data_IF_716410998540
#
_entry.id   IF_716410998540
#
_cell.length_a   1.000
_cell.length_b   1.000
_cell.length_c   1.000
_cell.angle_alpha   90.00
_cell.angle_beta   90.00
_cell.angle_gamma   90.00
#
_symmetry.space_group_name_H-M   'P 1'
#
loop_
_entity.id
_entity.type
_entity.pdbx_description
1 polymer ?
#
# COMPACT_ATOMS: atom_id res chain seq x y z
N UNK A 1 -48.27 -3.41 -0.66
CA UNK A 1 -48.64 -2.28 0.97
C UNK A 1 -49.05 -0.93 1.13
N UNK A 2 -50.37 -0.77 1.20
CA UNK A 2 -50.95 0.22 0.82
C UNK A 2 -50.65 0.90 2.36
N UNK A 3 -49.94 2.51 2.35
CA UNK A 3 -49.96 3.31 3.49
C UNK A 3 -50.94 3.95 3.73
N UNK A 4 -51.85 3.69 4.64
CA UNK A 4 -53.01 5.32 5.20
C UNK A 4 -51.98 5.78 5.77
N UNK A 5 -52.82 7.41 4.64
CA UNK A 5 -52.34 8.54 5.54
C UNK A 5 -53.00 9.19 6.56
N UNK A 6 -52.25 9.32 7.62
CA UNK A 6 -52.66 10.08 8.74
C UNK A 6 -53.79 11.45 8.44
N UNK A 7 -54.83 11.37 9.30
CA UNK A 7 -54.99 12.41 8.79
C UNK A 7 -54.67 14.07 9.17
N UNK A 8 -54.17 15.07 8.79
CA UNK A 8 -53.84 16.15 9.13
C UNK A 8 -52.57 17.08 8.57
N UNK A 9 -51.71 16.49 7.42
CA UNK A 9 -50.94 16.57 6.54
C UNK A 9 -51.11 17.21 5.19
N UNK A 10 -51.87 18.62 5.13
CA UNK A 10 -51.89 19.36 3.78
C UNK A 10 -50.99 18.65 2.49
N UNK A 11 -51.51 18.59 1.28
CA UNK A 11 -50.95 17.88 0.19
C UNK A 11 -49.46 19.11 0.01
N UNK A 12 -49.56 20.25 0.08
CA UNK A 12 -48.35 21.12 0.32
C UNK A 12 -47.32 21.33 1.24
N UNK A 13 -47.97 20.93 2.44
CA UNK A 13 -46.89 20.31 3.74
C UNK A 13 -46.01 19.23 3.47
N UNK A 14 -46.31 18.19 2.50
CA UNK A 14 -45.79 16.90 1.66
C UNK A 14 -44.94 17.22 1.14
N UNK A 15 -45.37 18.43 0.03
CA UNK A 15 -45.05 18.55 -1.12
C UNK A 15 -43.45 19.49 -0.93
N UNK A 16 -43.31 20.54 0.28
CA UNK A 16 -42.87 21.11 0.81
C UNK A 16 -41.56 21.04 1.58
N UNK A 17 -42.25 19.88 2.06
CA UNK A 17 -40.72 19.00 3.07
C UNK A 17 -40.30 17.82 2.22
N UNK A 18 -40.86 17.25 1.23
CA UNK A 18 -40.24 16.23 -0.14
C UNK A 18 -39.09 17.08 -0.69
N UNK A 19 -39.19 18.45 -1.01
CA UNK A 19 -38.53 19.42 -2.00
C UNK A 19 -37.37 19.85 -0.56
N UNK A 20 -37.67 20.82 0.43
CA UNK A 20 -36.78 20.50 1.61
C UNK A 20 -35.25 19.14 1.85
N UNK A 21 -36.17 18.29 1.85
CA UNK A 21 -35.14 16.79 1.76
C UNK A 21 -34.66 16.34 0.42
N UNK A 22 -35.28 16.80 -0.88
CA UNK A 22 -34.82 16.80 -2.01
C UNK A 22 -33.13 17.52 -2.43
N UNK A 23 -33.61 18.93 -1.81
CA UNK A 23 -32.53 19.91 -1.53
C UNK A 23 -31.46 19.86 -0.98
N UNK A 24 -31.55 18.79 -0.02
CA UNK A 24 -30.56 18.35 0.87
C UNK A 24 -29.91 17.50 0.60
N UNK A 25 -29.92 16.68 -0.42
CA UNK A 25 -29.28 15.29 -1.46
C UNK A 25 -27.79 15.83 -1.92
N UNK A 26 -26.81 14.82 -1.74
CA UNK A 26 -25.44 15.60 -2.65
C UNK A 26 -25.64 15.59 -3.75
N UNK A 27 -24.96 16.85 -4.37
CA UNK A 27 -25.72 17.23 -5.78
C UNK A 27 -24.21 16.38 -6.73
N UNK A 28 -24.61 15.43 -7.43
CA UNK A 28 -23.98 15.11 -7.98
C UNK A 28 -23.90 15.30 -10.06
N UNK A 29 -22.63 14.89 -10.04
CA UNK A 29 -22.62 15.61 -11.20
C UNK A 29 -22.50 14.29 -12.27
N UNK A 30 -23.06 14.69 -13.52
CA UNK A 30 -23.15 13.92 -15.06
C UNK A 30 -22.36 12.58 -14.94
N UNK A 31 -21.19 13.32 -14.80
CA UNK A 31 -19.88 12.18 -14.86
C UNK A 31 -20.37 11.22 -13.78
N UNK A 32 -20.81 11.74 -12.61
CA UNK A 32 -21.30 10.49 -11.33
C UNK A 32 -22.18 8.88 -11.90
N UNK A 33 -23.25 9.69 -12.95
CA UNK A 33 -24.12 8.55 -13.63
C UNK A 33 -23.31 7.96 -15.07
N UNK A 34 -22.99 9.03 -15.58
CA UNK A 34 -22.21 8.36 -16.44
C UNK A 34 -21.02 6.97 -16.27
N UNK A 35 -20.56 7.09 -15.34
CA UNK A 35 -20.23 5.98 -14.59
C UNK A 35 -20.18 4.80 -13.60
N UNK A 36 -21.47 4.95 -13.57
CA UNK A 36 -22.55 3.96 -13.00
C UNK A 36 -22.43 4.26 -11.22
N UNK A 37 -22.22 5.03 -10.98
CA UNK A 37 -21.19 5.52 -9.24
C UNK A 37 -22.97 5.08 -8.74
N UNK A 38 -22.75 5.07 -7.23
CA UNK A 38 -23.84 5.13 -6.47
C UNK A 38 -23.53 5.28 -4.98
N UNK A 39 -24.45 6.20 -4.22
CA UNK A 39 -24.08 6.69 -2.82
C UNK A 39 -24.62 5.61 -1.73
N UNK A 40 -23.15 5.16 -1.47
CA UNK A 40 -23.75 4.02 -0.25
C UNK A 40 -23.93 4.25 1.22
N UNK A 41 -22.88 5.65 1.73
CA UNK A 41 -23.19 5.52 3.06
C UNK A 41 -23.92 7.08 3.44
N UNK A 42 -23.43 8.14 2.45
CA UNK A 42 -23.93 8.97 2.88
C UNK A 42 -24.76 10.06 1.72
N UNK A 43 -26.33 10.15 1.37
CA UNK A 43 -27.04 10.48 0.76
C UNK A 43 -27.16 12.38 0.48
N UNK A 44 -27.03 12.67 1.97
CA UNK A 44 -27.36 14.25 1.81
C UNK A 44 -25.69 14.97 1.55
N UNK A 45 -25.91 16.24 1.12
CA UNK A 45 -24.66 16.99 0.61
C UNK A 45 -24.31 17.32 1.67
N UNK A 46 -24.68 17.58 3.13
CA UNK A 46 -24.07 17.96 4.14
C UNK A 46 -24.09 17.26 5.34
N UNK A 47 -23.16 16.58 5.61
CA UNK A 47 -22.51 15.09 6.82
C UNK A 47 -22.30 15.88 8.10
N UNK A 48 -22.96 15.69 9.16
CA UNK A 48 -22.25 16.14 10.37
C UNK A 48 -21.52 14.64 11.51
N UNK A 49 -20.54 14.96 11.65
CA UNK A 49 -20.04 14.03 12.17
C UNK A 49 -19.10 14.41 13.82
N UNK A 50 -18.76 13.58 14.57
CA UNK A 50 -18.36 13.77 16.02
C UNK A 50 -17.07 12.70 15.96
N UNK A 51 -16.78 11.95 15.07
CA UNK A 51 -16.05 10.97 15.43
C UNK A 51 -14.31 11.22 14.41
N UNK A 52 -13.35 11.31 14.65
CA UNK A 52 -12.14 11.82 14.48
C UNK A 52 -12.06 11.16 12.97
N UNK A 53 -12.77 10.71 12.17
CA UNK A 53 -12.33 10.28 11.02
C UNK A 53 -13.43 9.38 10.16
N UNK A 54 -14.09 10.27 9.58
CA UNK A 54 -15.44 9.89 8.58
C UNK A 54 -15.29 9.23 7.35
N UNK A 55 -16.30 8.18 7.03
CA UNK A 55 -16.03 7.24 5.87
C UNK A 55 -17.08 7.44 5.43
N UNK A 56 -16.76 8.01 3.71
CA UNK A 56 -18.07 8.14 2.64
C UNK A 56 -17.49 6.97 1.69
N UNK A 57 -18.68 6.02 1.47
CA UNK A 57 -18.80 4.82 0.56
C UNK A 57 -19.15 5.27 -0.56
N UNK A 58 -19.00 5.00 -2.03
CA UNK A 58 -19.11 4.83 -2.85
C UNK A 58 -19.52 3.69 -3.93
N UNK A 59 -20.59 3.01 -4.15
CA UNK A 59 -20.15 1.67 -5.07
C UNK A 59 -20.34 2.30 -6.62
N UNK A 60 -19.42 1.30 -7.02
CA UNK A 60 -18.79 1.01 -8.16
C UNK A 60 -19.52 -0.30 -9.01
N UNK A 61 -19.24 0.07 -10.44
CA UNK A 61 -19.78 -1.17 -11.44
C UNK A 61 -18.56 -2.15 -11.10
N UNK A 62 -18.99 -3.28 -11.41
CA UNK A 62 -18.09 -4.74 -11.13
C UNK A 62 -16.64 -4.61 -12.46
N UNK A 63 -15.69 -4.70 -11.69
CA UNK A 63 -14.49 -4.18 -12.29
C UNK A 63 -14.50 -3.11 -12.42
N UNK A 64 -14.66 -1.87 -11.99
CA UNK A 64 -14.72 -0.53 -11.96
C UNK A 64 -13.04 -0.34 -11.74
N UNK A 65 -12.78 -1.48 -10.58
CA UNK A 65 -11.13 -0.56 -10.10
C UNK A 65 -10.33 -0.82 -11.02
N UNK A 66 -10.34 -1.33 -12.42
CA UNK A 66 -9.33 -1.73 -13.59
C UNK A 66 -9.59 -0.29 -14.48
N UNK A 67 -10.70 0.03 -14.33
CA UNK A 67 -10.83 1.39 -15.38
C UNK A 67 -11.19 2.87 -14.99
N UNK A 68 -12.05 2.68 -13.72
CA UNK A 68 -11.82 4.32 -13.25
C UNK A 68 -10.46 3.90 -12.31
N UNK A 69 -10.19 5.51 -12.34
CA UNK A 69 -9.17 6.08 -11.06
C UNK A 69 -10.19 7.50 -10.28
N UNK A 70 -10.17 7.48 -9.53
CA UNK A 70 -10.46 8.75 -8.33
C UNK A 70 -9.13 9.54 -7.83
N UNK A 71 -9.69 10.85 -7.64
CA UNK A 71 -9.12 11.78 -6.91
C UNK A 71 -9.68 12.70 -6.05
N UNK A 72 -9.31 13.12 -5.01
CA UNK A 72 -9.95 13.61 -4.05
C UNK A 72 -9.23 15.03 -3.43
N UNK A 73 -10.21 16.16 -3.72
CA UNK A 73 -9.85 17.83 -2.97
C UNK A 73 -10.55 18.00 -1.57
N UNK A 74 -9.42 17.74 -0.67
CA UNK A 74 -10.41 18.44 0.62
C UNK A 74 -10.05 20.12 0.75
N UNK A 75 -11.58 21.53 1.41
CA UNK A 75 -10.98 22.07 1.95
C UNK A 75 -11.81 22.58 2.82
N UNK A 76 -11.35 23.77 3.57
CA UNK A 76 -11.89 24.43 4.35
C UNK A 76 -13.16 24.55 3.51
N UNK A 77 -14.66 25.10 4.34
CA UNK A 77 -15.11 25.65 3.53
C UNK A 77 -15.31 26.88 4.31
N UNK A 78 -14.68 27.91 3.84
CA UNK A 78 -14.02 29.56 4.08
C UNK A 78 -14.26 30.27 3.18
N UNK A 79 -14.18 30.93 2.40
CA UNK A 79 -14.52 32.45 1.38
C UNK A 79 -13.33 32.05 0.28
N UNK A 80 -12.55 31.36 1.25
CA UNK A 80 -10.73 31.18 0.24
C UNK A 80 -10.80 29.74 -0.02
N UNK A 81 -11.41 28.94 0.63
CA UNK A 81 -11.21 27.49 0.16
C UNK A 81 -9.92 27.13 0.68
N UNK A 82 -9.21 27.67 1.54
CA UNK A 82 -8.08 27.15 2.16
C UNK A 82 -8.00 25.38 2.03
N UNK A 83 -6.70 25.25 1.81
CA UNK A 83 -5.98 23.60 1.40
C UNK A 83 -4.75 23.25 2.13
N UNK A 84 -4.50 24.39 3.11
CA UNK A 84 -3.92 24.34 4.44
C UNK A 84 -4.52 24.47 5.64
N UNK A 85 -3.61 23.44 6.64
CA UNK A 85 -3.90 24.03 7.77
C UNK A 85 -2.45 23.83 8.48
N UNK A 86 -1.92 25.24 9.32
CA UNK A 86 -0.32 25.32 9.89
C UNK A 86 0.86 24.57 8.91
N UNK A 87 0.79 24.68 7.79
CA UNK A 87 1.69 24.72 6.72
C UNK A 87 1.73 23.16 6.14
N UNK A 88 0.60 22.15 6.71
CA UNK A 88 0.29 21.31 6.28
C UNK A 88 -0.99 20.96 5.09
N UNK A 89 -0.24 20.91 3.91
CA UNK A 89 -2.25 20.35 2.94
C UNK A 89 -2.93 19.36 3.25
N UNK A 90 -4.30 19.71 3.40
CA UNK A 90 -5.36 19.10 3.70
C UNK A 90 -6.14 17.64 2.73
N UNK A 91 -4.97 17.95 1.75
CA UNK A 91 -4.91 16.35 0.96
C UNK A 91 -4.14 15.09 1.85
N UNK A 92 -3.40 15.62 2.57
CA UNK A 92 -2.80 14.70 4.01
C UNK A 92 -4.21 14.25 4.76
N UNK A 93 -4.85 14.75 4.96
CA UNK A 93 -6.10 14.33 5.67
C UNK A 93 -7.05 13.82 5.29
N UNK A 94 -6.84 13.40 4.26
CA UNK A 94 -8.10 12.50 3.37
C UNK A 94 -6.96 11.58 2.83
N UNK A 95 -7.46 10.60 2.62
CA UNK A 95 -7.41 9.29 1.50
C UNK A 95 -8.39 8.75 0.74
N UNK A 96 -8.50 7.73 -0.08
CA UNK A 96 -9.23 6.65 -0.78
C UNK A 96 -8.76 5.85 -1.30
N UNK A 97 -9.47 4.46 -0.77
CA UNK A 97 -8.94 3.07 -1.28
C UNK A 97 -10.14 2.04 -1.97
N UNK A 98 -10.15 1.40 -2.57
CA UNK A 98 -10.92 0.39 -3.10
C UNK A 98 -11.35 -0.68 -2.66
N UNK A 99 -12.14 -1.35 -1.93
CA UNK A 99 -12.82 -2.69 -1.33
C UNK A 99 -13.23 -3.58 -2.65
N UNK A 100 -12.13 -3.96 -3.54
CA UNK A 100 -12.35 -4.80 -4.73
C UNK A 100 -13.44 -5.64 -4.61
N UNK A 101 -13.66 -7.14 -3.65
CA UNK A 101 -14.53 -7.70 -3.19
C UNK A 101 -16.10 -7.19 -2.84
N UNK A 102 -15.66 -5.95 -2.49
CA UNK A 102 -17.11 -5.24 -2.62
C UNK A 102 -17.83 -4.62 -3.37
N UNK A 103 -16.80 -3.87 -4.76
CA UNK A 103 -17.00 -3.21 -5.53
C UNK A 103 -17.22 -1.81 -5.09
N UNK A 104 -16.73 -1.51 -4.20
CA UNK A 104 -16.83 0.07 -3.50
C UNK A 104 -15.82 0.42 -3.56
N UNK A 105 -16.04 1.83 -3.21
CA UNK A 105 -14.85 3.00 -3.17
C UNK A 105 -14.81 3.76 -1.63
N UNK A 106 -13.80 3.55 -0.86
CA UNK A 106 -14.20 4.03 0.39
C UNK A 106 -12.81 5.45 0.78
N UNK A 107 -13.61 6.69 1.22
CA UNK A 107 -13.00 7.73 1.32
C UNK A 107 -13.14 7.68 2.52
N UNK A 108 -12.06 7.96 3.08
CA UNK A 108 -11.66 8.95 4.77
C UNK A 108 -11.24 10.19 4.80
N UNK A 109 -11.36 10.76 5.66
CA UNK A 109 -11.40 11.73 6.30
C UNK A 109 -11.33 12.07 7.37
N UNK A 110 -10.09 12.99 7.98
CA UNK A 110 -10.03 13.33 9.35
C UNK A 110 -9.45 14.89 9.46
N UNK A 111 -10.69 15.48 9.90
CA UNK A 111 -10.85 17.14 10.05
C UNK A 111 -9.42 17.30 11.13
N UNK A 112 -8.58 18.33 10.75
CA UNK A 112 -7.28 18.67 11.60
C UNK A 112 -8.03 19.18 12.79
N UNK A 113 -9.29 19.93 12.86
CA UNK A 113 -9.62 20.68 13.76
C UNK A 113 -11.60 20.47 13.66
N UNK A 114 -12.06 21.08 14.62
CA UNK A 114 -14.00 21.07 14.43
C UNK A 114 -14.19 22.03 13.49
N UNK A 115 -14.82 22.37 12.50
CA UNK A 115 -15.38 22.82 11.55
C UNK A 115 -15.99 22.42 10.33
N UNK A 116 -16.15 23.29 9.13
CA UNK A 116 -16.99 23.06 7.92
C UNK A 116 -15.53 22.71 6.52
N UNK A 117 -16.01 21.70 6.29
CA UNK A 117 -15.04 21.57 5.04
C UNK A 117 -15.98 21.27 3.94
N UNK A 118 -15.19 21.38 2.57
CA UNK A 118 -15.73 20.71 0.78
C UNK A 118 -14.58 19.58 0.62
N UNK A 119 -15.36 18.43 0.46
CA UNK A 119 -14.70 17.48 -0.32
C UNK A 119 -15.33 17.52 -1.77
N UNK A 120 -14.22 17.41 -2.16
CA UNK A 120 -14.93 17.29 -3.88
C UNK A 120 -14.08 15.80 -4.18
N UNK A 121 -15.01 14.81 -5.53
CA UNK A 121 -14.53 13.64 -5.76
C UNK A 121 -14.38 13.90 -7.32
N UNK A 122 -13.41 13.65 -7.64
CA UNK A 122 -12.86 13.64 -9.01
C UNK A 122 -12.87 11.92 -9.87
N UNK A 123 -12.74 11.52 -10.82
CA UNK A 123 -12.60 10.36 -11.55
C UNK A 123 -12.26 10.60 -12.75
N UNK A 124 -11.45 9.64 -13.18
CA UNK A 124 -10.80 9.74 -14.71
C UNK A 124 -11.08 8.28 -15.27
N UNK A 125 -11.57 7.54 -16.79
CA UNK A 125 -11.67 6.91 -17.35
C UNK A 125 -10.53 6.30 -18.00
N UNK A 126 -10.15 4.70 -18.04
CA UNK A 126 -8.79 4.98 -18.85
C UNK A 126 -9.20 4.46 -20.29
N UNK A 127 -10.28 3.67 -20.92
CA UNK A 127 -10.62 3.66 -22.14
C UNK A 127 -10.56 4.99 -23.12
N UNK A 128 -10.99 5.74 -22.58
CA UNK A 128 -10.57 6.93 -23.38
C UNK A 128 -9.49 7.34 -24.10
N UNK A 129 -8.30 6.32 -23.64
CA UNK A 129 -7.04 6.27 -24.23
C UNK A 129 -6.96 5.77 -25.92
N UNK A 130 -7.96 5.30 -25.88
CA UNK A 130 -7.80 4.61 -27.43
C UNK A 130 -8.52 5.06 -28.34
N UNK A 131 -9.72 5.72 -28.36
CA UNK A 131 -9.96 6.37 -29.35
C UNK A 131 -9.48 7.72 -30.31
N UNK A 132 -9.07 7.44 -31.66
CA UNK A 132 -8.48 8.62 -32.43
C UNK A 132 -7.28 9.09 -32.61
N UNK A 133 -6.60 8.66 -33.21
CA UNK A 133 -5.33 9.04 -33.56
C UNK A 133 -6.04 9.99 -34.82
N UNK A 134 -6.35 11.16 -35.12
CA UNK A 134 -6.51 12.36 -35.69
C UNK A 134 -6.23 13.62 -35.30
N UNK A 135 -5.48 14.09 -36.46
CA UNK A 135 -5.19 15.27 -35.56
C UNK A 135 -5.50 16.77 -35.31
N UNK A 136 -5.73 16.96 -34.15
CA UNK A 136 -6.64 17.87 -33.51
C UNK A 136 -5.85 17.89 -32.08
N UNK A 137 -6.01 19.28 -31.30
CA UNK A 137 -5.09 19.94 -30.25
C UNK A 137 -5.44 18.48 -29.25
N UNK A 138 -4.55 17.60 -28.23
CA UNK A 138 -4.51 17.25 -27.34
C UNK A 138 -4.82 17.41 -26.55
N UNK A 139 -6.27 17.40 -26.36
CA UNK A 139 -7.35 17.00 -25.15
C UNK A 139 -6.41 16.35 -23.92
N UNK A 140 -5.77 17.59 -22.63
CA UNK A 140 -5.68 16.73 -21.70
C UNK A 140 -6.68 16.41 -21.11
N UNK A 141 -6.42 15.14 -21.08
CA UNK A 141 -7.23 14.66 -20.31
C UNK A 141 -7.73 14.52 -19.04
N UNK A 142 -8.74 15.23 -18.58
CA UNK A 142 -8.50 15.50 -17.11
C UNK A 142 -9.79 14.61 -16.26
N UNK A 143 -9.18 14.82 -15.16
CA UNK A 143 -10.55 13.97 -14.11
C UNK A 143 -11.81 15.15 -13.96
N UNK A 144 -12.82 14.55 -14.02
CA UNK A 144 -14.30 15.10 -13.94
C UNK A 144 -14.68 14.76 -12.94
N UNK A 145 -15.12 16.23 -12.39
CA UNK A 145 -15.81 15.65 -10.96
C UNK A 145 -17.29 15.37 -10.92
N UNK A 146 -17.05 14.29 -9.83
CA UNK A 146 -18.61 13.46 -9.40
C UNK A 146 -19.61 14.12 -8.40
N UNK A 147 -18.54 14.39 -7.49
CA UNK A 147 -19.53 15.03 -6.29
C UNK A 147 -19.07 15.75 -5.38
N UNK A 148 -19.93 16.29 -4.87
CA UNK A 148 -19.24 17.58 -3.70
C UNK A 148 -20.00 16.95 -2.34
N UNK A 149 -19.19 16.85 -1.23
CA UNK A 149 -19.38 16.76 0.24
C UNK A 149 -19.46 18.13 0.84
N UNK A 150 -19.71 18.79 1.95
CA UNK A 150 -20.26 20.07 2.75
C UNK A 150 -19.61 18.57 4.38
N UNK A 151 -18.60 19.14 4.99
CA UNK A 151 -18.61 18.33 5.73
C UNK A 151 -18.35 19.06 7.31
N UNK A 152 -19.30 18.80 8.24
CA UNK A 152 -19.12 19.10 9.77
C UNK A 152 -18.80 18.78 10.94
N UNK A 153 -17.41 18.82 10.91
CA UNK A 153 -16.47 17.91 12.05
C UNK A 153 -17.11 18.60 13.11
N UNK A 154 -17.76 17.81 14.15
CA UNK A 154 -18.29 18.06 15.34
C UNK A 154 -17.33 17.55 16.44
N UNK A 155 -15.54 17.17 15.71
CA UNK A 155 -14.88 16.50 16.66
C UNK A 155 -14.00 17.58 17.44
N UNK A 156 -14.00 16.69 18.69
CA UNK A 156 -13.12 17.65 20.30
C UNK A 156 -12.16 17.84 19.40
N UNK A 157 -11.51 19.31 19.86
CA UNK A 157 -10.27 19.30 19.43
C UNK A 157 -8.82 18.84 19.78
N UNK A 158 -9.28 18.05 20.98
CA UNK A 158 -8.22 16.64 21.48
C UNK A 158 -8.54 15.37 21.38
N UNK A 159 -9.36 14.93 19.96
CA UNK A 159 -9.73 13.97 19.19
C UNK A 159 -9.21 13.83 18.06
N UNK A 160 -8.66 14.89 17.40
CA UNK A 160 -8.61 14.77 16.35
C UNK A 160 -7.33 14.61 16.18
N UNK A 161 -7.13 13.32 14.38
CA UNK A 161 -6.27 12.77 14.24
C UNK A 161 -5.27 12.85 13.78
N UNK A 162 -3.95 12.50 14.18
CA UNK A 162 -3.13 13.59 13.17
C UNK A 162 -3.38 13.21 11.44
N UNK A 163 -2.56 13.70 10.92
CA UNK A 163 -2.41 13.78 9.00
C UNK A 163 -1.87 12.22 8.97
N UNK A 164 -2.41 11.60 7.47
CA UNK A 164 -1.62 10.48 7.01
C UNK A 164 -0.87 10.35 6.76
N UNK A 165 0.48 9.25 6.51
CA UNK A 165 2.49 9.64 6.21
C UNK A 165 2.45 10.38 5.13
N UNK A 166 3.12 10.89 4.38
CA UNK A 166 3.34 11.60 3.66
C UNK A 166 3.47 10.97 2.54
N UNK A 167 2.68 11.27 1.47
CA UNK A 167 2.53 10.47 -0.04
C UNK A 167 2.55 11.25 -0.83
N UNK A 168 2.82 11.13 -1.80
CA UNK A 168 2.25 11.95 -3.21
C UNK A 168 1.18 12.22 -4.00
N UNK A 169 0.20 11.18 -3.27
CA UNK A 169 -1.32 11.04 -3.75
C UNK A 169 -2.24 10.24 -2.74
N UNK A 170 -3.20 11.16 -2.73
CA UNK A 170 -4.08 10.34 -1.73
C UNK A 170 -4.62 8.43 -2.09
N UNK A 171 -3.91 8.28 -2.99
CA UNK A 171 -4.99 6.75 -3.51
C UNK A 171 -3.83 6.03 -2.50
N UNK A 172 -4.74 4.73 -2.45
CA UNK A 172 -4.07 3.55 -1.42
C UNK A 172 -4.30 1.95 -1.86
N UNK A 173 -4.18 1.10 -2.01
CA UNK A 173 -3.87 -0.05 -2.64
C UNK A 173 -3.31 0.22 -4.37
N UNK A 174 -3.48 -0.58 -5.37
CA UNK A 174 -3.17 -0.70 -6.28
C UNK A 174 -3.06 0.02 -7.29
N UNK A 175 -1.90 0.50 -7.49
CA UNK A 175 -1.40 1.63 -8.65
C UNK A 175 -1.87 1.34 -10.00
N UNK A 176 -1.92 2.30 -10.97
CA UNK A 176 -2.74 2.08 -12.53
C UNK A 176 -1.02 1.40 -13.18
N UNK A 177 -0.20 1.58 -13.00
CA UNK A 177 1.03 0.72 -13.32
C UNK A 177 0.76 -0.83 -13.04
N UNK A 178 0.57 -1.13 -11.82
CA UNK A 178 0.34 -2.69 -11.38
C UNK A 178 0.18 -3.97 -12.51
N UNK A 179 -1.06 -3.64 -13.53
CA UNK A 179 -1.62 -4.59 -14.93
C UNK A 179 0.02 -4.49 -15.47
N UNK A 180 0.49 -3.49 -16.12
CA UNK A 180 1.42 -3.50 -17.08
C UNK A 180 2.24 -4.52 -16.69
N UNK A 181 2.75 -4.72 -15.49
CA UNK A 181 3.40 -5.53 -14.82
C UNK A 181 3.26 -7.06 -14.69
N UNK A 182 1.60 -7.29 -14.94
CA UNK A 182 1.32 -8.75 -14.67
C UNK A 182 1.24 -8.99 -12.81
N UNK A 183 1.28 -8.33 -12.30
CA UNK A 183 1.47 -9.18 -10.75
C UNK A 183 -0.08 -9.10 -10.61
N UNK A 184 -0.24 -9.66 -9.70
CA UNK A 184 -1.39 -9.95 -8.68
C UNK A 184 -0.72 -9.39 -6.92
N UNK A 185 -1.59 -9.04 -5.89
CA UNK A 185 -1.42 -8.64 -4.89
C UNK A 185 -1.90 -10.24 -4.28
N UNK A 186 -1.83 -10.68 -3.15
CA UNK A 186 -2.35 -11.68 -2.40
C UNK A 186 -3.67 -11.08 -1.15
N UNK A 187 -2.92 -9.91 -0.86
CA UNK A 187 -3.62 -8.66 -0.06
C UNK A 187 -3.77 -7.49 -1.08
N UNK A 188 -5.35 -7.72 -1.34
CA UNK A 188 -5.59 -5.79 -2.20
C UNK A 188 -6.07 -4.97 -1.43
N UNK A 189 -6.31 -5.06 -0.33
CA UNK A 189 -6.89 -4.21 0.32
C UNK A 189 -5.92 -2.96 0.52
N UNK A 190 -6.01 -1.76 0.71
CA UNK A 190 -5.40 -0.98 0.75
C UNK A 190 -4.68 -0.19 2.62
N UNK A 191 -5.06 -1.35 2.86
CA UNK A 191 -4.93 -0.85 4.50
C UNK A 191 -4.96 -2.09 5.34
N UNK A 192 -3.38 -2.67 6.18
CA UNK A 192 -3.23 -3.93 7.00
C UNK A 192 -2.89 -3.31 7.99
N UNK A 193 -3.47 -4.23 9.07
CA UNK A 193 -3.32 -4.15 10.12
C UNK A 193 -2.52 -4.92 10.86
N UNK A 194 -1.22 -4.53 11.28
CA UNK A 194 -0.22 -5.57 12.20
C UNK A 194 -0.79 -6.59 13.01
N UNK A 195 -0.05 -7.79 12.94
CA UNK A 195 -0.15 -8.44 14.05
C UNK A 195 0.99 -8.59 14.70
N UNK A 196 0.97 -8.03 15.87
CA UNK A 196 2.24 -7.53 17.08
C UNK A 196 3.42 -6.89 16.00
N UNK A 197 3.04 -6.05 15.75
CA UNK A 197 4.31 -4.73 15.39
C UNK A 197 4.61 -5.97 13.69
N UNK A 198 4.11 -6.69 13.00
CA UNK A 198 4.57 -7.46 12.17
C UNK A 198 3.04 -7.44 10.73
N UNK A 199 3.64 -7.47 9.58
CA UNK A 199 2.96 -7.75 8.63
C UNK A 199 4.04 -8.60 7.51
N UNK A 200 3.43 -9.34 7.15
CA UNK A 200 3.52 -10.54 5.46
C UNK A 200 2.43 -9.74 4.52
N UNK A 201 3.23 -9.44 3.32
CA UNK A 201 2.67 -8.95 2.03
C UNK A 201 3.12 -9.78 1.16
N UNK A 202 2.49 -10.89 0.29
CA UNK A 202 2.78 -11.51 -0.66
C UNK A 202 2.10 -10.94 -2.22
N UNK A 203 2.86 -11.01 -3.31
CA UNK A 203 2.61 -11.18 -4.59
C UNK A 203 3.09 -11.91 -5.17
N UNK A 204 2.49 -12.17 -6.00
CA UNK A 204 2.91 -13.61 -7.44
C UNK A 204 2.69 -13.04 -8.69
N UNK A 205 3.12 -13.49 -9.32
CA UNK A 205 2.81 -13.69 -11.08
C UNK A 205 1.33 -13.77 -11.73
N UNK A 206 0.82 -13.16 -12.15
CA UNK A 206 -0.94 -13.61 -12.40
C UNK A 206 -0.39 -14.53 -13.73
N UNK A 207 1.03 -14.53 -14.47
CA UNK A 207 0.93 -15.79 -15.56
C UNK A 207 2.59 -16.42 -14.66
N UNK A 208 1.87 -17.92 -14.67
CA UNK A 208 2.55 -18.78 -13.83
C UNK A 208 4.28 -19.01 -14.54
N UNK A 209 4.29 -18.94 -15.79
CA UNK A 209 5.28 -19.46 -16.18
C UNK A 209 6.42 -17.96 -16.26
N UNK A 210 6.16 -16.90 -15.86
CA UNK A 210 6.79 -15.43 -15.91
C UNK A 210 7.33 -15.11 -14.58
N UNK A 211 8.82 -15.03 -14.28
CA UNK A 211 9.21 -14.39 -13.51
C UNK A 211 8.86 -13.15 -12.93
N UNK A 212 8.70 -12.97 -11.77
CA UNK A 212 7.95 -11.43 -11.25
C UNK A 212 9.29 -10.42 -11.90
N UNK A 213 9.50 -9.06 -12.26
CA UNK A 213 10.50 -8.15 -12.00
C UNK A 213 10.82 -8.21 -10.37
N UNK A 214 12.07 -7.53 -10.66
CA UNK A 214 12.56 -7.36 -9.06
C UNK A 214 11.90 -6.04 -8.61
N UNK A 215 11.28 -6.67 -6.94
CA UNK A 215 10.87 -5.31 -6.50
C UNK A 215 11.25 -4.76 -5.26
N UNK A 216 10.64 -3.40 -4.67
CA UNK A 216 11.53 -2.82 -3.69
C UNK A 216 10.29 -2.18 -2.79
N UNK A 217 10.57 -2.20 -1.46
CA UNK A 217 9.43 -2.19 -1.03
C UNK A 217 10.25 -0.51 -0.54
N UNK A 218 9.47 0.21 -0.02
CA UNK A 218 9.70 1.88 0.72
C UNK A 218 9.00 1.88 1.73
N UNK A 219 9.80 1.52 3.16
CA UNK A 219 8.72 2.62 4.06
C UNK A 219 8.56 4.18 4.83
N UNK A 220 7.82 4.55 5.03
CA UNK A 220 7.56 6.06 5.81
C UNK A 220 6.66 5.89 6.60
N UNK A 221 6.88 6.86 7.77
CA UNK A 221 6.50 6.84 8.78
C UNK A 221 6.12 8.39 9.13
N UNK A 222 5.34 9.31 9.68
CA UNK A 222 5.71 10.47 10.10
C UNK A 222 5.98 10.84 11.68
N UNK A 223 6.17 9.80 12.38
CA UNK A 223 7.21 10.46 13.45
C UNK A 223 8.44 9.58 13.52
N UNK A 224 9.06 9.06 12.74
CA UNK A 224 10.18 8.81 12.28
C UNK A 224 11.01 8.49 11.02
N UNK A 225 11.90 8.86 11.10
CA UNK A 225 13.28 9.05 10.31
C UNK A 225 13.47 8.07 9.12
N UNK A 226 14.08 8.47 8.14
CA UNK A 226 14.25 7.14 6.83
C UNK A 226 14.91 6.31 7.77
N UNK A 227 15.93 6.66 8.38
CA UNK A 227 16.95 6.33 9.02
C UNK A 227 16.84 4.79 10.20
N UNK A 228 15.91 5.19 10.42
CA UNK A 228 15.17 4.32 11.76
C UNK A 228 14.08 3.40 10.68
N UNK A 229 13.97 3.31 9.30
CA UNK A 229 12.59 2.72 8.79
C UNK A 229 14.01 1.57 7.74
N UNK A 230 14.77 1.75 7.59
CA UNK A 230 16.51 1.18 6.64
C UNK A 230 16.10 -0.62 7.06
N UNK A 231 15.81 -0.91 8.57
CA UNK A 231 15.98 -2.77 8.63
C UNK A 231 14.49 -2.71 9.39
N UNK A 232 13.49 -1.80 8.69
CA UNK A 232 12.29 -2.37 8.77
C UNK A 232 11.42 -3.51 7.63
N UNK A 233 11.88 -3.74 6.66
CA UNK A 233 11.07 -4.38 5.59
C UNK A 233 12.50 -5.67 5.51
N UNK A 234 12.28 -7.25 5.12
CA UNK A 234 12.49 -7.85 4.40
C UNK A 234 11.94 -8.14 2.99
N UNK A 235 12.94 -8.42 2.11
CA UNK A 235 12.12 -8.49 1.16
C UNK A 235 13.05 -9.64 0.34
N UNK A 236 11.89 -10.79 -0.47
CA UNK A 236 12.09 -12.43 -0.33
C UNK A 236 11.24 -12.62 -1.70
N UNK A 237 11.97 -13.26 -2.90
CA UNK A 237 11.28 -13.71 -4.12
C UNK A 237 11.54 -15.04 -3.72
N UNK A 238 10.28 -15.99 -4.07
CA UNK A 238 10.12 -17.55 -3.44
C UNK A 238 10.40 -17.96 -4.70
N UNK A 239 9.76 -18.97 -5.02
CA UNK A 239 9.35 -20.28 -6.23
C UNK A 239 9.97 -19.87 -7.43
N UNK A 240 11.56 -19.82 -7.54
CA UNK A 240 12.26 -19.30 -8.83
C UNK A 240 11.39 -17.83 -9.06
N UNK A 241 11.34 -17.03 -8.31
CA UNK A 241 10.98 -15.83 -8.60
C UNK A 241 9.67 -15.21 -9.29
N UNK A 242 8.61 -16.47 -8.81
CA UNK A 242 7.19 -16.60 -9.47
C UNK A 242 6.40 -15.84 -7.98
N UNK A 243 6.71 -15.66 -6.90
CA UNK A 243 6.29 -15.27 -5.90
C UNK A 243 7.37 -14.11 -4.85
N UNK A 244 6.77 -13.15 -4.56
CA UNK A 244 7.62 -11.98 -3.74
C UNK A 244 7.15 -11.66 -2.26
N UNK A 245 7.74 -11.64 -1.18
CA UNK A 245 7.34 -11.38 0.03
C UNK A 245 8.15 -10.37 1.02
N UNK A 246 7.38 -9.30 1.27
CA UNK A 246 7.42 -8.18 1.95
C UNK A 246 7.06 -8.70 3.11
N UNK A 247 7.94 -9.36 4.27
CA UNK A 247 7.97 -8.97 5.81
C UNK A 247 8.28 -7.55 6.40
N UNK A 248 7.57 -6.75 6.84
CA UNK A 248 7.59 -5.57 7.64
C UNK A 248 7.46 -6.05 8.51
N UNK A 249 8.36 -5.58 10.25
CA UNK A 249 8.56 -5.04 11.38
C UNK A 249 8.83 -3.69 11.66
N UNK A 250 7.24 -3.13 12.30
CA UNK A 250 6.77 -1.95 12.39
C UNK A 250 7.39 -1.53 14.47
N UNK A 251 8.60 -0.64 13.97
CA UNK A 251 9.25 -0.27 15.23
C UNK A 251 8.48 0.35 16.26
N UNK A 252 7.67 0.88 16.23
CA UNK A 252 7.01 1.51 17.23
C UNK A 252 5.12 1.25 17.08
N UNK A 253 4.55 1.77 17.59
CA UNK A 253 2.60 1.76 17.02
C UNK A 253 2.83 2.88 16.61
N UNK A 254 1.78 2.85 15.59
CA UNK A 254 1.32 4.34 14.86
C UNK A 254 1.15 3.83 13.26
N UNK A 255 0.76 4.90 12.25
CA UNK A 255 0.88 4.44 11.13
C UNK A 255 2.07 4.42 10.12
N UNK A 256 2.07 3.94 9.19
CA UNK A 256 3.32 4.01 8.20
C UNK A 256 2.84 3.70 6.34
N UNK A 257 3.61 3.97 5.83
CA UNK A 257 3.07 3.93 4.36
C UNK A 257 3.94 3.22 3.66
N UNK A 258 4.02 1.82 3.50
CA UNK A 258 4.37 1.23 2.96
C UNK A 258 4.52 1.60 1.32
N UNK A 259 5.16 1.51 0.05
CA UNK A 259 5.18 1.93 -1.21
C UNK A 259 6.11 0.58 -1.64
N UNK A 260 5.22 0.12 -3.10
CA UNK A 260 5.96 -1.24 -3.57
C UNK A 260 6.08 -0.71 -4.88
N UNK A 261 7.35 -0.61 -5.43
CA UNK A 261 8.19 -0.41 -6.51
C UNK A 261 8.22 -1.90 -7.30
N UNK A 262 8.29 -1.42 -8.79
CA UNK A 262 9.35 -2.42 -9.33
C UNK A 262 10.06 -2.01 -10.16
N UNK A 263 11.34 -2.66 -10.79
CA UNK A 263 12.43 -2.68 -11.60
C UNK A 263 11.66 -2.76 -13.20
N UNK A 264 11.38 -2.45 -14.14
CA UNK A 264 11.16 -2.31 -15.64
C UNK A 264 12.26 -3.21 -16.33
N UNK A 265 11.96 -4.40 -16.46
CA UNK A 265 13.28 -5.22 -17.09
C UNK A 265 13.96 -4.65 -18.70
N UNK A 266 12.40 -3.96 -19.05
CA UNK A 266 12.79 -3.54 -20.91
C UNK A 266 13.72 -2.05 -20.67
N UNK A 267 13.82 -1.35 -19.83
CA UNK A 267 14.49 -0.29 -19.42
C UNK A 267 16.00 -0.22 -18.63
N UNK A 268 16.07 -1.14 -18.19
CA UNK A 268 17.11 -1.27 -17.17
C UNK A 268 18.58 -2.24 -18.47
N UNK A 269 19.57 -1.18 -18.75
CA UNK A 269 20.73 -2.04 -19.24
C UNK A 269 21.46 -2.19 -18.42
N UNK A 270 22.66 -3.39 -18.80
CA UNK A 270 23.28 -4.41 -18.45
C UNK A 270 23.72 -4.20 -17.16
N UNK A 271 23.51 -4.51 -15.97
CA UNK A 271 24.29 -4.49 -14.67
C UNK A 271 25.11 -5.67 -13.99
N UNK A 272 25.85 -6.18 -13.66
CA UNK A 272 27.11 -7.23 -13.68
C UNK A 272 26.18 -7.92 -12.05
N UNK A 273 26.23 -8.92 -12.53
CA UNK A 273 25.44 -10.41 -11.74
C UNK A 273 26.80 -10.64 -10.34
N UNK A 274 26.34 -9.75 -9.19
CA UNK A 274 27.38 -10.91 -8.23
C UNK A 274 26.70 -11.86 -7.54
N UNK A 275 26.89 -13.04 -6.90
CA UNK A 275 26.41 -14.26 -6.14
C UNK A 275 26.60 -14.42 -5.06
N UNK A 276 25.09 -13.64 -4.09
CA UNK A 276 25.64 -13.67 -2.88
C UNK A 276 24.13 -14.47 -2.74
N UNK A 277 23.31 -14.99 -1.52
CA UNK A 277 22.55 -15.92 -1.23
C UNK A 277 21.89 -16.10 0.17
N UNK A 278 22.00 -14.54 0.86
CA UNK A 278 21.25 -14.91 2.54
C UNK A 278 20.33 -15.93 2.93
N UNK A 279 20.51 -16.26 4.04
CA UNK A 279 19.72 -17.27 5.17
C UNK A 279 19.43 -16.60 6.32
N UNK A 280 18.35 -16.07 6.67
CA UNK A 280 18.01 -15.78 8.19
C UNK A 280 16.72 -16.44 8.89
N UNK A 281 16.82 -16.13 9.94
CA UNK A 281 16.59 -16.58 11.23
C UNK A 281 16.23 -15.94 12.71
N UNK A 282 15.13 -15.71 12.72
CA UNK A 282 14.04 -15.30 14.17
C UNK A 282 13.94 -16.18 14.94
N UNK A 283 14.03 -16.45 16.43
CA UNK A 283 14.01 -17.26 17.37
C UNK A 283 13.46 -16.23 18.50
N UNK A 284 12.24 -16.36 18.86
CA UNK A 284 11.37 -15.58 19.82
C UNK A 284 12.35 -15.94 20.98
N UNK A 285 12.60 -14.83 21.87
CA UNK A 285 12.78 -14.61 22.94
C UNK A 285 14.43 -14.89 23.43
N UNK A 286 15.26 -15.76 23.13
CA UNK A 286 16.57 -16.00 23.34
C UNK A 286 17.91 -16.14 23.00
N UNK A 287 17.97 -16.12 21.43
CA UNK A 287 18.95 -16.22 20.23
C UNK A 287 18.67 -16.56 18.86
N UNK A 288 19.97 -15.80 18.06
CA UNK A 288 20.56 -16.37 17.02
C UNK A 288 20.06 -16.00 15.72
N UNK A 289 20.17 -15.13 14.73
CA UNK A 289 20.24 -14.90 13.30
C UNK A 289 21.13 -15.13 12.58
N UNK A 290 21.59 -15.67 11.67
CA UNK A 290 22.65 -15.93 10.55
C UNK A 290 22.29 -14.78 9.16
N UNK A 291 23.43 -14.76 9.09
CA UNK A 291 23.90 -14.00 7.25
C UNK A 291 24.61 -13.86 6.85
N UNK A 292 24.91 -13.72 5.27
CA UNK A 292 26.24 -13.13 4.75
C UNK A 292 26.22 -12.17 3.92
N UNK A 293 27.09 -12.16 3.52
CA UNK A 293 27.42 -10.55 2.39
C UNK A 293 28.69 -10.86 1.88
N UNK A 294 28.15 -9.70 0.28
CA UNK A 294 29.21 -9.17 -0.35
C UNK A 294 28.70 -7.94 -1.04
N UNK A 295 28.88 -6.99 -0.95
CA UNK A 295 28.63 -5.76 -2.23
C UNK A 295 27.72 -4.94 -3.09
N UNK A 296 27.76 -4.07 -3.85
CA UNK A 296 26.17 -3.55 -4.43
C UNK A 296 26.75 -3.09 -5.52
N UNK A 297 25.52 -3.16 -6.52
CA UNK A 297 25.70 -2.58 -7.71
C UNK A 297 24.47 -1.55 -7.06
N UNK A 298 24.64 -0.11 -7.46
CA UNK A 298 24.35 1.12 -7.63
C UNK A 298 22.42 1.08 -8.69
N UNK A 299 21.07 1.00 -8.47
CA UNK A 299 20.11 0.79 -8.70
C UNK A 299 20.24 2.38 -9.66
N UNK A 300 20.17 1.88 -10.97
CA UNK A 300 19.90 2.89 -11.97
C UNK A 300 18.17 3.55 -12.36
N UNK A 301 17.82 4.37 -11.47
CA UNK A 301 17.13 5.70 -12.39
C UNK A 301 15.38 5.23 -12.77
N UNK A 302 15.05 3.78 -13.19
CA UNK A 302 13.19 3.45 -13.35
C UNK A 302 12.71 2.76 -12.71
N UNK A 303 12.23 2.77 -10.97
CA UNK A 303 11.55 2.53 -9.90
C UNK A 303 9.93 2.73 -10.32
N UNK A 304 9.19 1.87 -10.83
CA UNK A 304 7.53 2.15 -11.01
C UNK A 304 6.88 1.51 -9.80
N UNK A 305 5.73 2.62 -9.35
CA UNK A 305 5.52 2.16 -7.79
C UNK A 305 4.40 1.37 -8.47
N UNK A 306 4.06 0.46 -7.57
CA UNK A 306 2.99 -0.25 -8.00
C UNK A 306 2.02 -0.69 -7.06
N UNK A 307 1.87 -0.54 -5.76
CA UNK A 307 0.89 -0.81 -4.54
C UNK A 307 1.38 0.55 -3.60
N UNK A 308 0.53 0.39 -3.28
CA UNK A 308 0.85 1.56 -1.83
C UNK A 308 -0.27 1.34 -0.85
N UNK A 309 0.29 0.60 0.57
CA UNK A 309 -0.87 0.55 1.86
C UNK A 309 -0.02 1.31 3.08
N UNK A 310 -1.46 1.56 3.86
CA UNK A 310 -1.23 2.28 5.17
C UNK A 310 -1.34 0.65 5.66
N UNK A 311 -0.32 0.78 6.74
CA UNK A 311 0.08 -0.16 7.78
C UNK A 311 -0.03 0.45 9.45
N UNK A 312 -0.66 0.03 10.14
CA UNK A 312 -1.63 0.21 11.27
C UNK A 312 -1.13 -0.60 12.68
N UNK A 313 -0.10 -0.47 13.41
CA UNK A 313 0.02 -0.89 14.03
C UNK A 313 -0.50 -0.37 15.82
N UNK A 314 -0.42 -1.34 17.01
CA UNK A 314 -0.97 -0.95 17.94
C UNK A 314 0.32 -1.21 18.74
N UNK A 315 1.44 -1.47 18.60
CA UNK A 315 2.42 -2.17 19.18
C UNK A 315 3.88 -2.25 18.54
N UNK A 316 5.02 -2.00 19.17
CA UNK A 316 5.99 -2.26 18.47
C UNK A 316 6.53 -3.99 18.07
N UNK A 317 6.65 -4.06 17.21
CA UNK A 317 7.47 -5.18 16.79
C UNK A 317 8.30 -5.86 17.72
N UNK A 318 7.91 -7.78 18.52
CA UNK A 318 9.49 -7.91 19.27
C UNK A 318 9.85 -8.20 18.90
N UNK A 319 10.35 -8.10 17.01
CA UNK A 319 11.63 -8.52 16.78
C UNK A 319 11.79 -7.57 15.38
N UNK A 320 13.31 -6.96 15.32
CA UNK A 320 13.43 -6.28 14.29
C UNK A 320 13.60 -7.24 12.93
N UNK A 321 13.45 -6.01 11.82
CA UNK A 321 13.57 -6.15 10.65
C UNK A 321 15.22 -6.52 10.81
N UNK A 322 16.13 -6.41 9.63
CA UNK A 322 17.09 -7.62 9.04
C UNK A 322 17.98 -6.32 9.18
N UNK A 323 19.51 -6.11 9.63
CA UNK A 323 20.08 -5.26 8.85
C UNK A 323 21.11 -5.09 7.85
N UNK A 324 20.95 -4.11 7.07
CA UNK A 324 21.49 -3.90 5.75
C UNK A 324 22.39 -5.05 5.48
N UNK A 325 21.49 -5.90 4.80
CA UNK A 325 21.74 -7.36 3.75
C UNK A 325 22.25 -6.87 2.49
N UNK A 326 23.59 -6.68 1.81
CA UNK A 326 23.82 -6.91 -0.09
C UNK A 326 23.39 -8.11 -0.36
N UNK A 327 22.50 -8.31 -1.18
CA UNK A 327 21.14 -7.30 -2.26
C UNK A 327 20.35 -7.45 -1.43
N UNK A 328 19.52 -6.11 -1.06
CA UNK A 328 18.04 -5.61 -0.34
C UNK A 328 17.28 -6.65 -0.22
N UNK A 329 17.37 -8.44 -0.86
CA UNK A 329 16.58 -9.21 -0.91
C UNK A 329 17.24 -10.51 -0.15
N UNK A 330 16.32 -11.84 0.45
CA UNK A 330 17.29 -12.95 0.90
C UNK A 330 16.94 -14.04 -0.25
N UNK A 331 17.57 -14.87 0.34
CA UNK A 331 17.37 -16.10 -0.96
C UNK A 331 18.70 -15.97 -2.00
N UNK A 332 18.35 -17.67 -2.88
CA UNK A 332 19.41 -17.26 -4.22
C UNK A 332 19.30 -16.69 -5.30
N UNK A 333 20.73 -16.13 -4.99
CA UNK A 333 20.68 -15.13 -6.25
C UNK A 333 20.73 -15.98 -7.39
N UNK A 334 20.97 -15.15 -8.88
CA UNK A 334 20.17 -15.34 -10.23
C UNK A 334 21.16 -17.04 -10.71
N UNK A 335 22.34 -16.87 -10.10
CA UNK A 335 23.44 -17.50 -10.13
C UNK A 335 23.59 -19.31 -9.40
N UNK A 336 23.06 -18.84 -8.56
CA UNK A 336 22.90 -20.10 -7.75
C UNK A 336 22.28 -21.25 -8.24
N UNK A 337 21.35 -21.68 -8.88
CA UNK A 337 20.51 -22.55 -10.10
C UNK A 337 22.22 -23.00 -10.81
N UNK A 338 22.39 -21.93 -11.38
CA UNK A 338 23.53 -22.30 -12.70
C UNK A 338 25.21 -22.69 -11.89
N UNK A 339 25.17 -22.51 -10.47
CA UNK A 339 26.49 -23.45 -10.20
C UNK A 339 26.11 -24.73 -9.55
N UNK A 340 25.13 -25.12 -9.75
CA UNK A 340 24.33 -26.38 -9.65
C UNK A 340 23.83 -26.20 -8.49
N UNK A 341 23.34 -25.42 -7.64
CA UNK A 341 22.89 -25.30 -6.10
C UNK A 341 21.30 -25.18 -5.76
N UNK A 342 20.94 -25.97 -5.26
CA UNK A 342 20.03 -25.55 -5.23
C UNK A 342 19.99 -26.31 -3.21
N UNK A 343 18.41 -25.38 -3.07
CA UNK A 343 18.03 -25.75 -1.05
C UNK A 343 17.44 -26.40 -0.76
N UNK A 344 17.73 -27.49 -0.31
CA UNK A 344 16.47 -28.83 0.23
C UNK A 344 15.99 -28.52 1.45
N UNK A 345 15.99 -27.98 2.24
CA UNK A 345 16.02 -27.89 3.91
C UNK A 345 14.76 -26.76 3.81
N UNK A 346 14.67 -26.06 3.05
CA UNK A 346 12.78 -24.92 2.60
C UNK A 346 13.64 -24.80 1.65
N UNK A 347 12.27 -23.60 1.09
CA UNK A 347 11.69 -23.22 0.06
C UNK A 347 11.97 -21.46 0.46
N UNK A 348 11.92 -21.28 1.62
CA UNK A 348 11.91 -19.85 2.16
C UNK A 348 13.44 -19.57 2.81
N UNK A 349 13.85 -18.59 2.24
CA UNK A 349 15.20 -18.24 2.87
C UNK A 349 15.40 -17.44 4.27
N UNK A 350 14.12 -17.21 4.78
CA UNK A 350 13.72 -16.49 5.97
C UNK A 350 12.89 -17.63 6.70
N UNK A 351 13.22 -17.98 7.33
CA UNK A 351 12.91 -19.22 8.53
C UNK A 351 12.98 -18.85 10.20
N UNK A 352 11.80 -18.99 10.65
CA UNK A 352 12.00 -18.83 12.03
C UNK A 352 12.02 -20.40 12.76
N UNK A 353 13.04 -20.06 13.59
CA UNK A 353 13.44 -21.20 14.40
C UNK A 353 13.35 -20.88 15.87
N UNK A 354 12.59 -22.25 16.55
CA UNK A 354 12.22 -22.20 17.79
C UNK A 354 13.32 -22.79 18.95
N UNK A 355 13.79 -23.40 18.07
CA UNK A 355 15.08 -24.67 18.61
C UNK A 355 16.84 -24.16 18.50
N UNK A 356 17.47 -23.78 19.30
CA UNK A 356 18.80 -23.45 19.56
C UNK A 356 19.64 -23.71 18.37
N UNK A 357 19.63 -24.55 17.56
CA UNK A 357 19.55 -25.40 16.58
C UNK A 357 19.29 -24.73 15.34
N UNK A 358 20.17 -25.18 14.39
CA UNK A 358 18.80 -25.42 12.67
C UNK A 358 19.90 -25.67 11.47
N UNK A 359 19.26 -26.48 10.78
CA UNK A 359 19.92 -27.02 9.96
C UNK A 359 19.58 -26.28 8.56
N UNK A 360 20.17 -25.59 7.28
CA UNK A 360 20.53 -25.74 6.14
C UNK A 360 20.84 -26.66 5.14
N UNK A 361 20.19 -27.61 4.37
CA UNK A 361 20.87 -28.48 3.48
C UNK A 361 20.75 -27.69 2.47
N UNK A 362 21.91 -28.33 1.53
CA UNK A 362 22.02 -27.51 -0.06
C UNK A 362 22.07 -28.94 -0.88
N UNK A 363 21.70 -28.99 -2.16
CA UNK A 363 21.88 -29.98 -2.93
C UNK A 363 23.02 -29.13 -3.76
N UNK A 364 24.20 -29.66 -4.52
CA UNK A 364 25.08 -29.59 -5.18
C UNK A 364 25.22 -30.89 -6.70
N UNK A 365 26.08 -30.05 -7.39
CA UNK A 365 26.13 -31.01 -8.83
C UNK A 365 27.87 -31.42 -8.78
N UNK A 366 27.94 -32.57 -8.66
CA UNK A 366 29.23 -33.03 -8.08
C UNK A 366 29.93 -32.84 -9.31
N UNK A 367 29.56 -32.39 -10.29
CA UNK A 367 30.58 -31.76 -11.96
C UNK A 367 31.36 -30.18 -11.43
N UNK A 368 30.65 -29.60 -10.65
CA UNK A 368 31.21 -28.65 -10.23
C UNK A 368 31.69 -28.57 -8.98
N UNK A 369 33.16 -28.30 -8.49
CA UNK A 369 33.71 -28.52 -7.38
C UNK A 369 33.43 -27.29 -7.05
N UNK A 370 32.49 -27.18 -5.77
CA UNK A 370 32.46 -26.35 -5.01
C UNK A 370 33.38 -25.56 -3.91
N UNK A 371 33.93 -24.17 -3.74
CA UNK A 371 34.50 -24.28 -2.48
C UNK A 371 33.54 -23.42 -1.53
N UNK A 372 33.27 -23.68 -0.42
CA UNK A 372 32.28 -22.82 0.18
C UNK A 372 32.69 -22.10 1.61
N UNK A 373 32.21 -21.83 2.24
CA UNK A 373 32.61 -20.50 3.11
C UNK A 373 31.12 -20.03 3.65
N UNK A 374 30.97 -20.25 5.13
CA UNK A 374 29.53 -19.90 5.75
C UNK A 374 30.35 -18.56 6.67
N UNK A 375 29.30 -17.72 6.91
CA UNK A 375 29.48 -16.48 7.79
C UNK A 375 27.78 -16.65 8.50
N UNK A 376 28.04 -16.52 9.53
CA UNK A 376 27.11 -16.25 11.01
C UNK A 376 27.45 -14.63 11.26
N UNK A 377 26.49 -13.96 11.57
CA UNK A 377 26.34 -12.59 11.72
C UNK A 377 25.20 -12.50 12.79
N UNK A 378 25.07 -11.86 13.87
CA UNK A 378 23.94 -11.54 15.06
C UNK A 378 23.65 -10.25 14.90
N UNK A 379 22.42 -10.01 14.70
CA UNK A 379 22.03 -8.18 14.20
C UNK A 379 20.78 -7.68 15.23
N UNK A 380 21.19 -6.79 15.32
CA UNK A 380 20.20 -5.75 16.08
C UNK A 380 19.79 -4.57 16.24
N UNK A 381 18.91 -3.56 15.96
CA UNK A 381 18.89 -2.49 15.46
C UNK A 381 20.09 -1.75 14.81
N UNK A 382 21.28 -1.15 15.29
CA UNK A 382 22.41 -0.52 15.07
C UNK A 382 23.55 -1.02 15.02
N UNK A 383 23.64 -2.76 15.57
CA UNK A 383 25.13 -3.35 15.87
C UNK A 383 25.04 -4.68 15.22
N UNK A 384 26.14 -5.39 14.30
CA UNK A 384 26.40 -6.64 14.08
C UNK A 384 27.63 -7.39 14.39
N UNK A 385 27.13 -8.23 15.06
CA UNK A 385 28.56 -9.19 15.67
C UNK A 385 28.53 -10.28 14.75
N UNK A 386 30.38 -10.86 13.99
CA UNK A 386 30.42 -11.92 13.38
C UNK A 386 30.76 -13.29 14.60
N UNK A 387 29.55 -14.40 14.42
CA UNK A 387 29.55 -15.42 14.78
C UNK A 387 29.74 -16.53 14.41
N UNK A 388 30.37 -16.16 13.29
CA UNK A 388 31.23 -17.09 12.45
C UNK A 388 31.85 -18.73 12.90
N UNK A 389 32.28 -18.95 14.31
CA UNK A 389 32.33 -19.65 14.90
C UNK A 389 31.79 -20.46 15.14
N UNK A 390 30.47 -20.37 15.38
CA UNK A 390 29.46 -21.38 15.55
C UNK A 390 28.75 -22.00 14.33
N UNK A 391 29.08 -21.86 13.32
CA UNK A 391 28.90 -22.62 12.14
C UNK A 391 30.08 -23.69 12.01
N UNK A 392 28.86 -24.79 11.80
CA UNK A 392 29.93 -26.26 11.87
C UNK A 392 29.32 -27.20 10.00
#
# INVERSE_FOLDING_TARGET
MMVEAEPGLSYSSLATHLLKEFESFVRVKPAFFKYNLSLLSHRKAVVAFTDPEIRIVVGLPSGGENFLFFDIKLTFDDKDFTEDYNGVSLQRYARHEFLDKENRLVFYVRPPKPGAYLLKIYVKHTQEEVTIASDGPKTVKQYQKVCDYGLRAKVPPNACLPPFPHTLSTDYGRAKAATSFNIGAVCRDGTVRATQGTVELRFSSLDSNSPLPQMMGKLKCTALSADAMKHCIVQRPLSNNTEFVFSIFLPNAGEYVLQVYASDPRRGGDSYVMVSFSFNFAVDGTGNAFFYDVNIPSFGSFLTQLWRYLLISDQASPVCGLPSLPPDYLGPGPKFAELGLSTVSHSDPFIRADTGELCVRLAYQESLPLKWKAKLIFAKNDSSDDCSNMVS
#
